data_IF_963683635206
#
_entry.id   IF_963683635206
#
_cell.length_a   1.000
_cell.length_b   1.000
_cell.length_c   1.000
_cell.angle_alpha   90.00
_cell.angle_beta   90.00
_cell.angle_gamma   90.00
#
_symmetry.space_group_name_H-M   'P 1'
#
loop_
_entity.id
_entity.type
_entity.pdbx_description
1 polymer ?
#
# COMPACT_ATOMS: atom_id res chain seq x y z
N UNK A 1 0.84 -14.69 -32.91
CA UNK A 1 0.36 -14.24 -31.47
C UNK A 1 1.24 -13.08 -31.03
N UNK A 2 2.39 -12.37 -31.90
CA UNK A 2 2.84 -11.09 -31.76
C UNK A 2 1.82 -10.21 -32.30
N UNK A 3 0.89 -9.77 -33.26
CA UNK A 3 0.31 -9.08 -33.63
C UNK A 3 -1.03 -8.52 -32.81
N UNK A 4 -1.41 -9.16 -32.21
CA UNK A 4 -2.37 -8.73 -31.12
C UNK A 4 -1.97 -8.01 -30.17
N UNK A 5 -0.98 -7.98 -29.57
CA UNK A 5 -0.22 -6.89 -28.70
C UNK A 5 -0.18 -5.64 -29.49
N UNK A 6 -0.10 -5.48 -30.69
CA UNK A 6 0.10 -4.51 -31.09
C UNK A 6 -0.53 -3.98 -31.53
N UNK A 7 -2.05 -4.01 -31.45
CA UNK A 7 -3.37 -3.18 -31.63
C UNK A 7 -3.50 -2.55 -30.60
N UNK A 8 -3.54 -2.83 -29.03
CA UNK A 8 -3.47 -2.76 -27.52
C UNK A 8 -3.01 -1.12 -27.70
N UNK A 9 -2.09 -1.25 -28.81
CA UNK A 9 -0.79 0.07 -28.28
C UNK A 9 -1.57 1.51 -28.93
N UNK A 10 -2.64 1.77 -29.14
CA UNK A 10 -3.63 2.71 -30.03
C UNK A 10 -4.16 3.34 -28.57
N UNK A 11 -3.61 5.02 -28.26
CA UNK A 11 -3.63 6.02 -27.41
C UNK A 11 -4.28 5.70 -26.51
N UNK A 12 -4.63 5.27 -25.38
CA UNK A 12 -5.18 5.39 -24.13
C UNK A 12 -5.36 6.92 -24.02
N UNK A 13 -7.08 7.25 -24.49
CA UNK A 13 -7.39 8.78 -24.50
C UNK A 13 -8.06 8.99 -22.88
N UNK A 14 -8.02 7.91 -21.88
CA UNK A 14 -8.66 7.80 -20.29
C UNK A 14 -7.43 7.34 -19.56
N UNK A 15 -6.77 7.75 -18.96
CA UNK A 15 -6.49 7.50 -17.33
C UNK A 15 -7.15 6.97 -16.40
N UNK A 16 -7.30 6.37 -15.64
CA UNK A 16 -8.28 5.80 -14.51
C UNK A 16 -6.86 6.20 -13.58
N UNK A 17 -7.74 6.02 -12.02
CA UNK A 17 -6.64 6.19 -11.05
C UNK A 17 -5.38 5.86 -10.70
N UNK A 18 -5.45 3.94 -11.15
CA UNK A 18 -3.93 3.72 -10.90
C UNK A 18 -3.68 3.54 -12.21
N UNK A 19 -3.74 3.76 -13.28
CA UNK A 19 -2.73 4.41 -14.46
C UNK A 19 -2.35 5.61 -14.09
N UNK A 20 -2.52 6.55 -13.60
CA UNK A 20 -2.35 7.64 -13.14
C UNK A 20 -1.41 7.86 -12.08
N UNK A 21 -1.58 6.99 -10.97
CA UNK A 21 -0.14 6.51 -9.99
C UNK A 21 1.02 5.72 -10.89
N UNK A 22 0.35 4.96 -11.37
CA UNK A 22 1.41 4.12 -12.31
C UNK A 22 2.34 5.12 -12.92
N UNK A 23 2.20 5.81 -13.77
CA UNK A 23 2.63 6.85 -14.42
C UNK A 23 3.70 7.93 -13.59
N UNK A 24 2.65 8.10 -12.38
CA UNK A 24 3.69 9.21 -11.44
C UNK A 24 4.78 8.58 -10.29
N UNK A 25 4.42 7.25 -10.10
CA UNK A 25 5.67 6.46 -9.46
C UNK A 25 6.54 6.07 -10.58
N UNK A 26 6.84 5.93 -11.41
CA UNK A 26 7.69 5.87 -12.80
C UNK A 26 8.61 7.12 -12.95
N UNK A 27 7.87 8.11 -12.79
CA UNK A 27 8.27 9.48 -13.09
C UNK A 27 8.86 10.05 -11.92
N UNK A 28 9.03 9.65 -10.45
CA UNK A 28 9.29 9.97 -9.07
C UNK A 28 10.75 9.38 -9.26
N UNK A 29 10.34 7.97 -9.61
CA UNK A 29 11.88 7.05 -9.69
C UNK A 29 12.70 7.20 -10.33
N UNK A 30 12.36 7.74 -11.71
CA UNK A 30 13.29 8.35 -12.46
C UNK A 30 13.69 9.60 -12.34
N UNK A 31 13.25 10.19 -11.75
CA UNK A 31 14.26 11.40 -10.95
C UNK A 31 14.60 11.10 -10.13
N UNK A 32 14.76 10.34 -9.20
CA UNK A 32 15.11 9.73 -8.07
C UNK A 32 16.70 9.32 -8.71
N UNK A 33 16.92 8.30 -9.46
CA UNK A 33 17.71 7.36 -9.99
C UNK A 33 18.91 8.33 -10.67
N UNK A 34 17.93 9.28 -11.35
CA UNK A 34 18.70 10.28 -12.49
C UNK A 34 19.24 11.35 -11.51
N UNK A 35 19.00 11.81 -10.31
CA UNK A 35 19.03 12.98 -9.56
C UNK A 35 18.51 13.99 -9.96
N UNK A 36 17.31 14.01 -10.64
CA UNK A 36 17.11 15.66 -11.46
C UNK A 36 16.09 15.71 -10.96
N UNK A 37 15.41 17.27 -11.29
CA UNK A 37 14.22 18.04 -10.36
C UNK A 37 13.48 18.30 -11.83
N UNK A 38 12.43 18.47 -11.00
CA UNK A 38 11.08 19.16 -11.94
C UNK A 38 11.41 19.61 -13.48
N UNK A 39 11.94 20.59 -13.45
CA UNK A 39 12.57 21.69 -14.52
C UNK A 39 13.37 20.56 -15.50
N UNK A 40 13.92 19.32 -15.12
CA UNK A 40 14.53 19.01 -15.88
C UNK A 40 13.75 18.03 -16.48
N UNK A 41 12.86 17.26 -15.83
CA UNK A 41 12.03 16.28 -16.08
C UNK A 41 11.12 16.63 -17.36
N UNK A 42 10.74 18.07 -17.27
CA UNK A 42 9.76 18.52 -17.61
C UNK A 42 9.89 18.78 -19.43
N UNK A 43 11.45 19.07 -19.47
CA UNK A 43 12.39 19.08 -20.67
C UNK A 43 12.64 18.18 -21.53
N UNK A 44 12.62 17.13 -20.80
CA UNK A 44 13.04 15.16 -21.05
C UNK A 44 11.54 14.53 -21.82
N UNK A 45 10.21 14.74 -20.68
CA UNK A 45 8.16 14.66 -21.32
C UNK A 45 8.98 15.74 -22.69
N UNK A 46 9.13 16.57 -22.87
CA UNK A 46 8.73 17.64 -23.86
C UNK A 46 9.70 17.17 -24.98
N UNK A 47 10.67 17.25 -25.16
CA UNK A 47 11.43 16.23 -25.92
C UNK A 47 11.06 14.30 -26.55
N UNK A 48 10.70 13.96 -25.63
CA UNK A 48 10.17 12.75 -26.04
C UNK A 48 8.85 12.52 -26.63
N UNK A 49 8.28 13.75 -26.83
CA UNK A 49 6.89 14.23 -27.02
C UNK A 49 6.72 15.10 -28.52
N UNK A 50 8.30 15.48 -28.71
CA UNK A 50 8.22 16.56 -30.11
C UNK A 50 7.49 18.07 -29.39
N UNK A 51 7.31 18.48 -28.58
CA UNK A 51 6.77 19.66 -27.47
C UNK A 51 7.63 20.80 -27.22
N UNK A 52 6.89 21.98 -27.82
CA UNK A 52 7.31 23.00 -27.13
C UNK A 52 7.16 22.84 -25.86
N UNK A 53 8.42 23.66 -24.92
CA UNK A 53 8.11 23.49 -23.20
C UNK A 53 7.17 24.11 -22.81
N UNK A 54 6.80 24.99 -23.55
CA UNK A 54 5.49 26.19 -22.92
C UNK A 54 3.80 25.00 -23.19
N UNK A 55 3.71 24.15 -23.52
CA UNK A 55 3.08 23.28 -23.59
C UNK A 55 2.79 22.09 -22.77
N UNK A 56 3.96 21.90 -22.33
CA UNK A 56 3.77 21.27 -20.65
C UNK A 56 3.98 22.27 -19.79
N UNK A 57 2.98 23.15 -18.73
CA UNK A 57 3.15 23.92 -17.84
C UNK A 57 3.88 23.20 -16.50
N UNK A 58 4.76 23.62 -16.31
CA UNK A 58 6.07 23.46 -15.19
C UNK A 58 4.96 22.98 -13.78
N UNK A 59 4.03 24.15 -13.46
CA UNK A 59 3.24 24.17 -12.56
C UNK A 59 2.13 23.15 -12.47
N UNK A 60 1.57 22.84 -14.13
CA UNK A 60 1.11 21.22 -13.74
C UNK A 60 1.29 20.26 -13.52
N UNK A 61 2.75 20.01 -14.21
CA UNK A 61 3.76 18.89 -13.70
C UNK A 61 4.09 18.34 -12.73
N UNK A 62 4.37 19.34 -12.08
CA UNK A 62 4.26 19.43 -10.35
C UNK A 62 3.36 19.12 -9.50
N UNK A 63 1.67 19.46 -10.23
CA UNK A 63 1.00 19.10 -9.20
C UNK A 63 0.17 17.91 -9.48
N UNK A 64 0.66 17.37 -10.67
CA UNK A 64 0.81 15.55 -11.14
C UNK A 64 1.17 15.31 -9.98
N UNK A 65 2.46 15.31 -10.06
CA UNK A 65 3.61 14.75 -8.87
C UNK A 65 2.95 14.84 -7.76
N UNK A 66 3.09 15.85 -7.45
CA UNK A 66 2.44 15.91 -5.96
C UNK A 66 0.82 15.20 -5.17
N UNK A 67 0.09 14.71 -6.65
CA UNK A 67 -1.15 14.14 -6.36
C UNK A 67 -2.04 15.06 -5.89
N UNK A 68 -2.15 16.62 -6.21
CA UNK A 68 -2.83 17.19 -5.54
C UNK A 68 -4.25 17.45 -5.55
N UNK A 69 -4.59 17.52 -6.84
CA UNK A 69 -5.56 17.56 -8.35
C UNK A 69 -5.87 16.67 -8.98
N UNK A 70 -7.09 16.64 -9.60
CA UNK A 70 -6.87 15.74 -10.92
C UNK A 70 -6.50 16.56 -11.99
N UNK A 71 -5.46 15.78 -12.31
CA UNK A 71 -4.85 16.05 -13.81
C UNK A 71 -5.37 15.95 -15.08
N UNK A 72 -5.25 16.79 -16.19
CA UNK A 72 -5.50 16.68 -17.04
C UNK A 72 -5.35 15.63 -18.13
N UNK A 73 -6.12 14.54 -18.33
CA UNK A 73 -5.41 13.86 -19.33
C UNK A 73 -4.96 14.01 -20.27
N UNK A 74 -4.72 15.11 -21.24
CA UNK A 74 -3.43 15.51 -21.88
C UNK A 74 -1.95 15.62 -21.45
N UNK A 75 -1.62 15.72 -19.90
CA UNK A 75 -0.51 15.94 -19.40
C UNK A 75 -0.48 14.28 -18.88
N UNK A 76 -1.43 14.04 -18.72
CA UNK A 76 -1.32 12.73 -18.41
C UNK A 76 -0.45 11.03 -19.36
N UNK A 77 -1.20 12.10 -20.97
CA UNK A 77 -0.86 11.17 -21.99
C UNK A 77 0.95 11.39 -22.56
N UNK A 78 1.09 12.69 -21.93
CA UNK A 78 2.63 12.95 -22.46
C UNK A 78 3.51 12.40 -21.27
N UNK A 79 3.33 12.53 -20.18
CA UNK A 79 3.45 11.66 -19.45
C UNK A 79 3.53 9.84 -18.69
N UNK A 80 2.61 9.73 -19.89
CA UNK A 80 2.38 8.37 -20.05
C UNK A 80 3.62 7.76 -21.02
N UNK A 81 3.31 8.91 -22.13
CA UNK A 81 4.14 8.40 -23.19
C UNK A 81 5.98 8.28 -23.08
N UNK A 82 6.39 9.45 -22.39
CA UNK A 82 7.41 9.41 -21.88
C UNK A 82 7.91 8.25 -20.66
N UNK A 83 7.00 7.50 -20.04
CA UNK A 83 7.45 6.41 -18.95
C UNK A 83 7.29 5.30 -19.97
N UNK A 84 6.19 5.33 -20.89
CA UNK A 84 6.10 3.74 -21.93
C UNK A 84 7.84 3.30 -21.48
N UNK A 85 8.77 4.35 -22.12
CA UNK A 85 10.54 3.84 -21.99
C UNK A 85 11.26 3.51 -20.76
N UNK A 86 10.20 3.90 -19.73
CA UNK A 86 10.75 3.16 -18.30
C UNK A 86 10.62 2.24 -18.02
N UNK A 87 11.50 1.51 -16.74
CA UNK A 87 11.35 0.10 -16.25
C UNK A 87 9.87 0.60 -15.72
N UNK A 88 8.73 -0.58 -15.59
CA UNK A 88 7.60 -0.20 -14.66
C UNK A 88 7.77 -1.63 -13.83
N UNK A 89 8.99 -1.05 -13.16
CA UNK A 89 9.48 -2.09 -11.60
C UNK A 89 8.36 -1.12 -11.13
N UNK A 90 7.17 -2.32 -10.77
CA UNK A 90 6.95 -1.93 -9.03
C UNK A 90 6.90 -3.16 -8.31
N UNK A 91 7.50 -1.81 -7.18
CA UNK A 91 8.13 -2.05 -5.93
C UNK A 91 7.52 -3.58 -5.22
N UNK A 92 6.32 -3.21 -5.15
CA UNK A 92 5.29 -4.31 -4.67
C UNK A 92 5.54 -5.48 -5.09
N UNK A 93 5.40 -5.29 -6.69
CA UNK A 93 5.43 -6.58 -7.60
C UNK A 93 6.71 -7.37 -7.17
N UNK A 94 8.40 -6.54 -7.57
CA UNK A 94 9.45 -7.07 -7.30
C UNK A 94 9.50 -7.67 -5.48
N UNK A 95 8.74 -6.77 -4.40
CA UNK A 95 9.21 -7.74 -3.45
C UNK A 95 7.93 -8.65 -3.16
N UNK A 96 6.87 -8.84 -3.73
CA UNK A 96 6.28 -9.78 -3.40
C UNK A 96 6.40 -11.02 -3.72
N UNK A 97 7.42 -10.78 -5.33
CA UNK A 97 7.79 -11.95 -6.05
C UNK A 97 9.18 -12.30 -5.62
N UNK A 98 9.51 -11.71 -5.02
CA UNK A 98 11.09 -12.15 -4.04
C UNK A 98 10.81 -12.93 -2.49
N UNK A 99 9.84 -12.29 -1.88
CA UNK A 99 9.48 -12.82 -0.58
C UNK A 99 8.47 -14.48 -1.21
N UNK A 100 7.42 -14.40 -2.24
CA UNK A 100 7.08 -15.65 -2.65
C UNK A 100 8.11 -16.37 -3.19
N UNK A 101 8.77 -16.38 -3.63
CA UNK A 101 10.09 -17.07 -3.94
C UNK A 101 10.77 -17.78 -2.80
N UNK A 102 10.62 -16.53 -1.80
CA UNK A 102 12.04 -16.97 -0.74
C UNK A 102 10.97 -17.84 0.20
N UNK A 103 9.78 -17.82 0.70
CA UNK A 103 9.06 -18.10 1.60
C UNK A 103 8.46 -19.69 0.64
N UNK A 104 8.43 -20.22 -0.58
CA UNK A 104 8.43 -21.31 -1.41
C UNK A 104 7.30 -22.22 -1.05
N UNK A 105 6.78 -22.20 -2.12
CA UNK A 105 5.75 -23.33 -2.48
C UNK A 105 5.50 -24.23 -1.45
N UNK A 106 4.67 -24.96 -0.61
CA UNK A 106 4.42 -25.50 0.58
C UNK A 106 5.30 -27.32 0.43
N UNK A 107 5.67 -27.72 0.88
CA UNK A 107 6.33 -28.54 1.11
C UNK A 107 5.68 -30.06 0.55
N UNK A 108 4.15 -29.72 0.20
CA UNK A 108 4.15 -30.47 -0.95
C UNK A 108 3.70 -30.25 -2.20
N UNK A 109 4.53 -29.38 -3.02
CA UNK A 109 4.72 -28.80 -3.98
C UNK A 109 3.14 -28.12 -4.52
N UNK A 110 3.09 -27.57 -3.57
CA UNK A 110 1.44 -27.02 -3.85
C UNK A 110 1.89 -25.05 -3.77
N UNK A 111 1.54 -24.78 -5.14
CA UNK A 111 1.86 -23.62 -5.31
C UNK A 111 1.01 -22.52 -3.96
N UNK A 112 1.66 -21.54 -3.52
CA UNK A 112 1.18 -20.34 -2.55
C UNK A 112 0.09 -19.86 -3.60
N UNK A 113 -1.15 -19.73 -2.45
CA UNK A 113 -2.41 -19.20 -3.53
C UNK A 113 -2.39 -17.91 -3.07
N UNK A 114 -2.85 -16.86 -3.47
CA UNK A 114 -3.32 -15.60 -3.28
C UNK A 114 -4.33 -15.91 -1.93
N UNK A 115 -4.43 -15.20 -1.03
CA UNK A 115 -5.49 -15.18 0.10
C UNK A 115 -6.62 -14.54 -0.56
N UNK A 116 -7.60 -15.51 -1.27
CA UNK A 116 -8.13 -15.32 -1.60
C UNK A 116 -9.61 -14.54 -0.79
N UNK A 117 -9.65 -15.17 0.08
CA UNK A 117 -10.75 -15.20 1.41
C UNK A 117 -10.72 -13.58 2.16
N UNK A 118 -9.10 -13.04 1.72
CA UNK A 118 -8.78 -11.62 2.32
C UNK A 118 -8.93 -10.32 1.54
N UNK A 119 -9.61 -10.57 0.45
CA UNK A 119 -9.27 -9.87 -0.92
C UNK A 119 -10.67 -8.94 -0.19
N UNK A 120 -10.56 -7.46 -0.65
CA UNK A 120 -12.01 -6.79 -0.08
C UNK A 120 -11.38 -5.43 1.21
N UNK A 121 -12.22 -4.93 1.81
CA UNK A 121 -12.21 -3.57 2.53
C UNK A 121 -12.19 -4.24 3.81
N UNK A 122 -11.28 -4.13 5.34
CA UNK A 122 -11.81 -3.95 6.23
C UNK A 122 -11.05 -3.11 6.89
N UNK A 123 -12.13 -3.44 8.14
CA UNK A 123 -12.63 -2.46 9.61
C UNK A 123 -11.34 -2.68 10.45
N UNK A 124 -10.11 -2.06 10.81
CA UNK A 124 -9.01 -2.74 11.75
C UNK A 124 -9.89 -2.35 12.84
N UNK A 125 -9.52 -3.13 14.23
CA UNK A 125 -9.83 -2.41 15.84
C UNK A 125 -8.35 -3.36 16.48
N UNK A 126 -8.30 -2.55 17.62
CA UNK A 126 -6.88 -2.97 18.54
C UNK A 126 -7.40 -2.86 19.71
N UNK A 127 -6.83 -3.27 21.05
CA UNK A 127 -6.63 -3.35 22.09
C UNK A 127 -6.20 -1.63 22.71
N UNK A 128 -7.61 -0.90 23.51
CA UNK A 128 -6.94 0.46 23.95
C UNK A 128 -5.94 0.37 24.32
N UNK A 129 -4.74 1.58 24.43
CA UNK A 129 -4.03 2.24 25.06
C UNK A 129 -3.78 1.81 26.76
N UNK A 130 -3.57 0.46 27.24
CA UNK A 130 -3.51 0.56 29.00
C UNK A 130 -2.66 1.37 29.31
N UNK A 131 -3.43 2.14 30.41
CA UNK A 131 -2.84 2.61 31.77
C UNK A 131 -2.57 1.96 32.71
N UNK A 132 -1.32 1.51 32.75
CA UNK A 132 -1.75 0.49 34.11
C UNK A 132 -2.02 -0.89 34.17
N UNK A 133 -2.50 -1.31 35.38
CA UNK A 133 -3.08 -3.05 34.91
C UNK A 133 -4.40 -3.39 34.85
N UNK A 134 -4.53 -3.36 33.57
CA UNK A 134 -6.13 -3.62 33.35
C UNK A 134 -6.10 -4.97 33.03
N UNK A 135 -7.11 -6.19 33.65
CA UNK A 135 -7.59 -7.02 33.15
C UNK A 135 -8.39 -6.81 31.58
N UNK A 136 -8.00 -7.36 30.32
CA UNK A 136 -8.80 -7.07 29.33
C UNK A 136 -10.10 -8.27 29.39
N UNK A 137 -11.61 -7.74 29.29
CA UNK A 137 -12.09 -8.62 29.29
C UNK A 137 -12.55 -9.61 27.68
N UNK A 138 -12.58 -11.19 27.73
CA UNK A 138 -12.78 -11.70 27.06
C UNK A 138 -13.44 -10.96 25.82
N UNK A 139 -12.96 -11.48 24.54
CA UNK A 139 -13.61 -11.12 23.25
C UNK A 139 -13.27 -9.72 22.71
N UNK A 140 -13.88 -8.89 21.72
CA UNK A 140 -13.51 -7.75 20.78
C UNK A 140 -14.48 -6.37 21.51
N UNK A 141 -15.46 -6.65 22.35
CA UNK A 141 -16.36 -5.62 22.14
C UNK A 141 -15.53 -4.10 22.82
N UNK A 142 -14.71 -4.87 23.57
CA UNK A 142 -13.94 -3.37 24.45
C UNK A 142 -12.78 -2.65 23.38
N UNK A 143 -12.81 -3.28 22.21
CA UNK A 143 -11.29 -3.07 21.18
C UNK A 143 -12.29 -1.30 20.10
N UNK A 144 -10.90 -0.37 20.26
CA UNK A 144 -11.22 0.86 19.86
C UNK A 144 -11.32 0.42 18.43
N UNK A 145 -11.63 1.39 17.41
CA UNK A 145 -10.95 1.43 15.98
C UNK A 145 -9.79 1.89 15.69
N UNK A 146 -9.11 1.47 14.75
CA UNK A 146 -7.79 1.41 14.90
C UNK A 146 -7.56 1.89 13.02
N UNK A 147 -8.00 1.46 12.33
CA UNK A 147 -7.32 1.74 10.63
C UNK A 147 -8.36 0.98 10.07
N UNK A 148 -8.10 1.07 8.49
CA UNK A 148 -8.87 1.01 7.53
C UNK A 148 -7.69 0.19 6.26
N UNK A 149 -7.75 -1.61 6.10
CA UNK A 149 -7.25 -2.45 5.91
C UNK A 149 -7.77 -2.56 4.51
N UNK A 150 -6.91 -2.31 3.29
CA UNK A 150 -7.45 -2.87 2.11
C UNK A 150 -6.45 -4.08 1.40
N UNK A 151 -7.21 -4.74 0.80
CA UNK A 151 -6.31 -5.93 -0.05
C UNK A 151 -7.33 -5.83 -1.70
N UNK A 152 -6.17 -5.93 -2.06
CA UNK A 152 -6.51 -6.26 -3.81
C UNK A 152 -5.54 -7.46 -4.17
N UNK A 153 -6.57 -8.40 -4.89
CA UNK A 153 -5.98 -9.06 -5.55
C UNK A 153 -4.60 -8.78 -6.99
N UNK A 154 -3.65 -9.40 -7.34
CA UNK A 154 -2.49 -9.29 -8.04
C UNK A 154 -3.26 -10.37 -9.15
N UNK A 155 -3.60 -10.08 -10.49
CA UNK A 155 -3.93 -11.04 -11.65
C UNK A 155 -2.22 -11.86 -11.35
N UNK A 156 -2.38 -13.03 -11.49
CA UNK A 156 -1.64 -14.25 -11.95
C UNK A 156 -0.14 -14.36 -10.95
N UNK A 157 -0.29 -13.71 -9.81
CA UNK A 157 0.45 -13.66 -8.72
C UNK A 157 -0.06 -14.62 -7.49
N UNK A 158 0.56 -15.46 -6.78
CA UNK A 158 0.53 -15.88 -5.39
C UNK A 158 0.55 -15.09 -4.16
N UNK A 159 0.38 -13.68 -4.29
CA UNK A 159 0.24 -12.72 -3.39
C UNK A 159 -0.29 -11.39 -3.52
N UNK A 160 -1.23 -10.88 -2.35
CA UNK A 160 -1.90 -9.41 -2.74
C UNK A 160 -1.03 -8.45 -2.25
N UNK A 161 -1.76 -7.11 -3.06
CA UNK A 161 -1.51 -5.90 -2.63
C UNK A 161 -1.97 -5.61 -1.44
N UNK A 162 -1.60 -4.77 -0.17
CA UNK A 162 -1.83 -4.36 0.90
C UNK A 162 -1.92 -2.96 0.70
N UNK A 163 -2.51 -2.13 1.74
CA UNK A 163 -2.69 -0.92 1.95
C UNK A 163 -3.58 -0.48 3.37
N UNK A 164 -2.80 -0.30 3.97
CA UNK A 164 -3.13 0.37 5.41
C UNK A 164 -3.58 2.03 5.61
N UNK A 165 -4.46 2.48 6.39
CA UNK A 165 -4.86 3.61 7.07
C UNK A 165 -5.35 3.59 8.42
N UNK A 166 -4.10 3.81 9.19
CA UNK A 166 -4.15 3.62 10.27
C UNK A 166 -4.77 5.27 10.84
N UNK A 167 -5.49 5.51 11.70
CA UNK A 167 -6.49 6.89 12.22
C UNK A 167 -6.33 7.15 13.49
N UNK A 168 -6.39 5.96 14.28
CA UNK A 168 -6.47 5.82 15.76
C UNK A 168 -4.63 5.36 16.22
N UNK A 169 -3.68 5.87 15.44
CA UNK A 169 -2.49 5.24 16.28
C UNK A 169 -1.97 5.33 17.81
N UNK A 170 -2.40 5.78 18.12
CA UNK A 170 -2.66 6.12 19.85
C UNK A 170 -3.36 5.31 20.75
N UNK A 171 -4.38 4.55 19.83
CA UNK A 171 -5.57 3.52 20.26
C UNK A 171 -6.28 4.27 21.22
N UNK A 172 -6.51 5.80 21.40
CA UNK A 172 -7.59 5.87 22.40
C UNK A 172 -8.74 5.62 22.11
N UNK A 173 -9.54 5.97 23.53
CA UNK A 173 -11.09 5.30 23.75
C UNK A 173 -12.01 6.21 23.62
N UNK A 174 -11.19 7.50 23.42
CA UNK A 174 -12.14 8.35 22.46
C UNK A 174 -12.17 8.99 20.86
N UNK A 175 -12.42 9.15 20.18
CA UNK A 175 -12.31 9.84 19.44
C UNK A 175 -12.08 11.14 19.10
N UNK A 176 -10.29 10.69 19.16
CA UNK A 176 -9.66 12.07 19.57
C UNK A 176 -9.63 12.87 18.09
N UNK A 177 -9.94 14.22 18.28
CA UNK A 177 -9.69 14.83 17.23
C UNK A 177 -8.56 14.78 16.19
N UNK A 178 -8.24 14.21 14.89
CA UNK A 178 -6.97 13.64 14.31
C UNK A 178 -5.63 14.58 14.52
N UNK A 179 -4.62 13.97 14.61
CA UNK A 179 -3.88 13.59 13.72
C UNK A 179 -3.19 12.51 14.03
N UNK A 180 -3.05 11.29 13.59
CA UNK A 180 -1.63 11.08 12.55
C UNK A 180 -1.98 9.90 11.69
N UNK A 181 -2.96 10.28 10.16
CA UNK A 181 -3.14 9.12 9.62
C UNK A 181 -2.07 9.02 8.90
N UNK A 182 -1.20 7.60 8.99
CA UNK A 182 -0.46 6.64 9.01
C UNK A 182 -0.83 6.00 7.48
N UNK A 183 0.22 6.33 6.60
CA UNK A 183 -0.31 5.19 5.36
C UNK A 183 0.83 4.15 5.33
N UNK A 184 0.53 3.04 5.25
CA UNK A 184 1.47 1.92 4.69
C UNK A 184 0.59 1.09 3.23
N UNK A 185 2.24 0.47 2.31
CA UNK A 185 1.59 -0.22 1.25
C UNK A 185 2.40 -1.63 1.98
N UNK A 186 2.22 -2.54 0.78
CA UNK A 186 3.19 -3.94 1.13
C UNK A 186 2.10 -5.10 0.44
N UNK A 187 2.34 -6.06 0.70
CA UNK A 187 2.51 -7.33 -0.11
C UNK A 187 1.66 -8.24 1.35
N UNK A 188 0.83 -8.99 0.77
CA UNK A 188 -0.21 -10.03 1.78
C UNK A 188 0.09 -11.24 0.90
N UNK A 189 0.21 -12.20 2.12
CA UNK A 189 0.74 -13.79 1.34
C UNK A 189 0.61 -14.74 2.71
N UNK A 190 -0.11 -16.08 2.72
CA UNK A 190 -0.33 -16.98 3.29
C UNK A 190 0.58 -17.74 3.52
N UNK A 191 1.68 -17.93 4.38
CA UNK A 191 2.15 -19.07 4.76
C UNK A 191 1.42 -20.20 5.81
N UNK A 192 1.94 -21.22 5.19
CA UNK A 192 1.13 -22.02 5.82
C UNK A 192 -0.19 -22.39 7.06
N UNK A 193 -1.18 -21.42 6.04
CA UNK A 193 -2.38 -21.18 6.88
C UNK A 193 -2.89 -19.49 7.92
N UNK A 194 -1.49 -19.13 8.02
CA UNK A 194 -1.72 -17.57 8.58
C UNK A 194 -1.34 -16.72 7.57
N UNK A 195 -2.17 -15.89 7.50
CA UNK A 195 -1.83 -14.21 6.97
C UNK A 195 -0.32 -13.62 7.06
N UNK A 196 0.33 -13.16 6.25
CA UNK A 196 1.84 -12.77 6.97
C UNK A 196 1.62 -11.24 5.97
N UNK A 197 1.37 -10.38 6.61
CA UNK A 197 1.27 -8.80 5.65
C UNK A 197 2.99 -8.00 5.82
N UNK A 198 3.55 -7.72 4.84
CA UNK A 198 4.55 -7.19 5.04
C UNK A 198 4.13 -5.65 4.35
N UNK A 199 4.58 -4.58 4.83
CA UNK A 199 4.40 -3.16 4.79
C UNK A 199 5.35 -2.57 5.08
N UNK A 200 5.50 -0.98 4.38
CA UNK A 200 6.14 0.03 4.89
C UNK A 200 5.09 1.67 4.54
N UNK A 201 5.72 2.00 5.72
CA UNK A 201 5.20 3.88 5.90
C UNK A 201 5.35 4.17 4.76
N UNK A 202 4.38 5.27 4.13
CA UNK A 202 4.88 5.36 3.00
C UNK A 202 5.74 6.98 2.64
N UNK A 203 5.21 7.45 4.06
CA UNK A 203 6.46 8.44 4.53
C UNK A 203 7.34 8.12 4.96
N UNK A 204 7.75 7.78 5.85
CA UNK A 204 9.16 7.56 6.70
C UNK A 204 9.76 6.11 5.77
N UNK A 205 9.54 5.30 4.80
CA UNK A 205 9.97 3.59 5.18
C UNK A 205 9.78 2.74 6.02
N UNK A 206 9.12 3.29 7.08
CA UNK A 206 9.12 1.95 8.70
C UNK A 206 8.72 1.12 8.42
N UNK A 207 9.48 -0.68 8.41
CA UNK A 207 8.34 -1.70 8.34
C UNK A 207 7.20 -1.63 9.70
N UNK A 208 6.14 -2.21 9.06
CA UNK A 208 5.42 -2.94 9.62
C UNK A 208 5.22 -3.97 9.12
N UNK A 209 4.57 -5.28 10.43
CA UNK A 209 4.43 -6.69 9.81
C UNK A 209 3.14 -7.14 10.66
N UNK A 210 2.27 -7.79 9.92
CA UNK A 210 1.15 -8.43 10.54
C UNK A 210 1.39 -9.80 10.02
N UNK A 211 0.99 -10.73 11.36
CA UNK A 211 0.48 -11.75 11.66
C UNK A 211 -0.95 -12.18 12.32
N UNK A 212 -1.69 -12.85 11.06
CA UNK A 212 -3.27 -12.67 11.22
C UNK A 212 -3.50 -14.49 11.15
N UNK A 213 -4.91 -14.49 11.10
CA UNK A 213 -5.35 -16.27 10.93
C UNK A 213 -6.89 -15.97 11.41
N UNK A 214 -7.58 -16.69 11.09
CA UNK A 214 -8.88 -16.74 11.28
C UNK A 214 -9.69 -17.20 12.78
N UNK A 215 -10.42 -16.53 13.39
CA UNK A 215 -10.99 -17.16 14.62
C UNK A 215 -11.06 -18.48 14.81
N UNK A 216 -11.14 -19.81 15.31
CA UNK A 216 -11.56 -20.70 15.07
C UNK A 216 -13.37 -20.66 14.98
N UNK A 217 -13.96 -21.71 13.74
CA UNK A 217 -15.16 -21.74 13.59
C UNK A 217 -15.80 -20.16 12.72
N UNK A 218 -15.11 -19.16 12.45
CA UNK A 218 -15.99 -18.23 11.93
C UNK A 218 -14.34 -17.74 10.78
N UNK A 219 -14.85 -17.30 9.58
CA UNK A 219 -13.82 -16.87 8.68
C UNK A 219 -13.62 -15.48 8.93
N UNK A 220 -14.44 -14.83 9.43
CA UNK A 220 -14.36 -13.60 10.31
C UNK A 220 -14.47 -13.23 11.48
N UNK A 221 -13.70 -12.73 12.22
CA UNK A 221 -12.60 -11.46 11.73
C UNK A 221 -11.94 -11.90 11.61
N UNK A 222 -10.51 -11.99 10.70
CA UNK A 222 -9.04 -12.58 11.29
C UNK A 222 -8.00 -11.88 12.32
N UNK A 223 -7.47 -12.13 12.89
CA UNK A 223 -6.88 -11.92 14.14
C UNK A 223 -5.53 -12.13 14.44
N UNK A 224 -4.50 -10.78 14.95
CA UNK A 224 -3.58 -11.50 15.06
C UNK A 224 -2.63 -10.21 15.79
N UNK A 225 -1.49 -10.14 15.34
CA UNK A 225 -0.29 -8.88 15.80
C UNK A 225 0.48 -8.04 14.80
N UNK A 226 0.06 -7.17 14.82
CA UNK A 226 1.17 -5.77 14.06
C UNK A 226 2.04 -5.12 15.13
N UNK A 227 3.12 -6.05 14.30
CA UNK A 227 4.62 -4.91 14.90
C UNK A 227 5.33 -4.15 14.16
N UNK A 228 5.43 -2.87 14.72
CA UNK A 228 5.88 -1.88 13.72
C UNK A 228 7.20 -0.76 14.59
N UNK A 229 8.38 -0.68 13.72
CA UNK A 229 9.19 -0.03 14.04
C UNK A 229 9.31 1.45 14.31
N UNK A 230 9.75 2.05 15.58
CA UNK A 230 9.63 3.02 16.00
C UNK A 230 10.84 3.83 15.32
N UNK A 231 10.01 4.96 14.59
CA UNK A 231 11.02 5.88 13.94
C UNK A 231 11.31 7.46 15.15
N UNK A 232 12.67 7.58 14.73
CA UNK A 232 12.80 9.21 15.38
C UNK A 232 12.00 10.04 15.65
N UNK A 233 11.18 9.91 14.16
CA UNK A 233 10.19 11.32 14.06
C UNK A 233 8.46 10.64 14.64
N UNK A 234 8.79 9.49 15.37
CA UNK A 234 7.49 9.15 16.12
C UNK A 234 8.08 9.73 17.72
N UNK A 235 6.22 9.76 18.03
CA UNK A 235 6.30 10.12 19.59
C UNK A 235 6.68 9.06 20.30
N UNK A 236 7.71 8.91 20.55
CA UNK A 236 8.57 7.67 21.01
C UNK A 236 8.83 8.09 22.47
N UNK A 237 9.26 7.31 23.21
CA UNK A 237 9.54 7.59 24.41
C UNK A 237 11.06 8.23 24.33
N UNK A 238 11.22 9.16 25.47
CA UNK A 238 12.73 10.04 25.00
C UNK A 238 13.69 9.18 26.61
N UNK A 239 13.57 8.14 26.70
CA UNK A 239 14.51 7.36 27.35
C UNK A 239 14.31 6.02 27.30
N UNK A 240 15.05 5.17 26.98
CA UNK A 240 15.18 4.01 26.75
C UNK A 240 14.56 3.11 25.47
N UNK A 241 15.66 1.82 25.21
CA UNK A 241 14.96 1.34 23.55
C UNK A 241 13.52 1.04 23.68
N UNK A 242 12.77 1.71 22.99
CA UNK A 242 11.41 0.18 22.51
C UNK A 242 11.55 0.74 21.08
N UNK A 243 12.19 -0.16 20.69
CA UNK A 243 12.59 -0.15 19.28
C UNK A 243 11.31 -0.51 18.35
N UNK A 244 10.22 -1.05 19.13
CA UNK A 244 9.35 -1.70 17.89
C UNK A 244 8.06 -1.65 19.13
N UNK A 245 6.66 -1.24 18.49
CA UNK A 245 5.36 -1.27 18.46
C UNK A 245 4.56 -2.89 18.72
N UNK A 246 4.07 -3.55 19.24
CA UNK A 246 3.15 -4.37 18.68
C UNK A 246 1.92 -4.12 19.64
N UNK A 247 0.53 -4.85 18.33
CA UNK A 247 -0.56 -4.58 19.09
C UNK A 247 -1.40 -6.08 18.67
N UNK A 248 -2.41 -5.80 19.82
CA UNK A 248 -2.84 -7.05 18.91
C UNK A 248 -4.00 -6.29 17.88
N UNK A 249 -4.68 -6.97 16.60
CA UNK A 249 -5.50 -6.18 15.97
C UNK A 249 -6.57 -7.10 15.40
N UNK A 250 -7.68 -7.06 15.05
CA UNK A 250 -8.86 -7.42 14.77
C UNK A 250 -9.01 -7.06 13.47
N UNK A 251 -9.36 -7.56 12.64
CA UNK A 251 -10.17 -6.98 10.99
C UNK A 251 -11.57 -7.37 11.00
N UNK A 252 -12.30 -7.19 10.80
CA UNK A 252 -13.65 -7.17 10.13
C UNK A 252 -14.16 -6.55 8.84
N UNK A 253 -14.61 -7.52 7.72
CA UNK A 253 -15.12 -6.79 6.95
C UNK A 253 -15.61 -5.39 6.71
N UNK A 254 -15.50 -4.69 6.09
CA UNK A 254 -16.44 -2.87 5.98
C UNK A 254 -17.63 -3.43 6.00
N UNK A 255 -18.10 -2.69 6.74
CA UNK A 255 -19.65 -2.41 6.59
C UNK A 255 -19.97 -2.48 5.04
N UNK A 256 -20.91 -3.33 4.29
CA UNK A 256 -21.52 -2.77 3.51
C UNK A 256 -20.97 -3.23 2.22
N UNK A 257 -19.80 -4.18 2.26
CA UNK A 257 -19.02 -5.33 1.77
C UNK A 257 -19.60 -6.59 1.98
N UNK A 258 -20.58 -7.38 1.25
CA UNK A 258 -20.79 -8.54 1.55
C UNK A 258 -19.64 -9.50 0.90
N UNK A 259 -19.45 -10.21 2.16
CA UNK A 259 -18.24 -11.42 1.83
C UNK A 259 -18.74 -12.52 0.89
N UNK A 260 -17.96 -12.68 -0.26
CA UNK A 260 -18.27 -13.41 -1.09
C UNK A 260 -18.83 -14.20 -1.11
#
# INVERSE_FOLDING_TARGET
>A
MAETQAAERTQQTRFDQADRDRVRRALLRYMEDHRIGVPTLQKLIAEANDLALDNLPLKTLQRFLAASHRSNDIIVRFCHRFAEGLPDDDPLADLGEAVAAFVGGRRDGAALQPPADLIGVFAGRTEPAQTGFAVSPPGYDHWVPFSTLTVAALPARPFAAVSETVTNWRRATVEATAPARRTYEGVLFQPAGAYCALMRNVLTGTLRLYWLGPVPGEPFPVVGHGHEGIGPLDDAPTTGPRLFRAERVNFAPAAGEASP
#
